data_IF_412398339574
#
_entry.id   IF_412398339574
#
_cell.length_a   1.000
_cell.length_b   1.000
_cell.length_c   1.000
_cell.angle_alpha   90.00
_cell.angle_beta   90.00
_cell.angle_gamma   90.00
#
_symmetry.space_group_name_H-M   'P 1'
#
loop_
_entity.id
_entity.type
_entity.pdbx_description
1 polymer ?
#
# COMPACT_ATOMS: atom_id res chain seq x y z
N UNK A 1 6.24 -39.46 -15.05
CA UNK A 1 7.18 -38.27 -14.64
C UNK A 1 5.77 -37.12 -15.26
N UNK A 2 4.74 -36.83 -14.32
CA UNK A 2 3.94 -35.62 -14.57
C UNK A 2 4.13 -34.77 -15.87
N UNK A 3 3.22 -34.18 -16.87
CA UNK A 3 4.06 -33.07 -17.87
C UNK A 3 4.19 -31.86 -16.93
N UNK A 4 5.35 -31.27 -17.76
CA UNK A 4 5.50 -29.95 -17.37
C UNK A 4 3.98 -29.01 -17.62
N UNK A 5 4.17 -28.05 -16.00
CA UNK A 5 3.14 -27.12 -16.12
C UNK A 5 3.08 -25.89 -17.57
N UNK A 6 1.71 -25.92 -17.70
CA UNK A 6 1.70 -24.68 -18.72
C UNK A 6 1.46 -23.33 -18.00
N UNK A 7 2.27 -22.39 -18.94
CA UNK A 7 1.96 -20.92 -18.43
C UNK A 7 0.16 -20.45 -17.94
N UNK A 8 -0.38 -21.32 -18.57
CA UNK A 8 -2.03 -20.64 -17.82
C UNK A 8 -2.14 -21.19 -16.62
N UNK A 9 -1.62 -22.28 -16.36
CA UNK A 9 -1.98 -23.15 -14.90
C UNK A 9 -1.07 -22.29 -13.91
N UNK A 10 -0.10 -21.61 -14.11
CA UNK A 10 0.52 -20.98 -13.47
C UNK A 10 -0.24 -19.33 -13.29
N UNK A 11 -0.93 -19.03 -14.19
CA UNK A 11 -1.61 -17.86 -14.48
C UNK A 11 -2.62 -18.06 -13.32
N UNK A 12 -3.36 -18.88 -13.49
CA UNK A 12 -4.87 -19.59 -12.38
C UNK A 12 -4.22 -19.89 -11.06
N UNK A 13 -3.24 -19.94 -10.41
CA UNK A 13 -2.34 -20.30 -9.46
C UNK A 13 -2.40 -18.85 -9.07
N UNK A 14 -1.36 -18.09 -9.95
CA UNK A 14 -1.11 -16.30 -9.45
C UNK A 14 -2.20 -15.56 -9.01
N UNK A 15 -3.43 -15.76 -9.91
CA UNK A 15 -4.45 -15.31 -9.81
C UNK A 15 -5.37 -15.63 -8.66
N UNK A 16 -5.28 -17.01 -8.23
CA UNK A 16 -6.48 -17.45 -6.85
C UNK A 16 -7.65 -17.92 -7.36
N UNK A 17 -7.54 -18.60 -9.08
CA UNK A 17 -8.57 -19.03 -9.66
C UNK A 17 -8.31 -21.28 -9.61
N UNK A 18 -7.72 -21.14 -9.05
CA UNK A 18 -7.16 -22.86 -9.05
C UNK A 18 -8.22 -23.19 -7.41
N UNK A 19 -8.35 -24.32 -7.54
CA UNK A 19 -8.94 -25.26 -5.86
C UNK A 19 -7.89 -25.99 -5.17
N UNK A 20 -7.90 -25.84 -4.04
CA UNK A 20 -6.99 -25.70 -3.00
C UNK A 20 -6.14 -26.73 -3.22
N UNK A 21 -6.98 -28.16 -3.88
CA UNK A 21 -6.50 -29.27 -3.97
C UNK A 21 -5.24 -29.56 -5.49
N UNK A 22 -5.90 -28.50 -6.22
CA UNK A 22 -5.07 -28.65 -7.78
C UNK A 22 -3.69 -27.63 -7.24
N UNK A 23 -3.59 -26.35 -6.67
CA UNK A 23 -2.88 -25.60 -6.49
C UNK A 23 -1.71 -26.09 -5.60
N UNK A 24 -2.33 -27.01 -4.46
CA UNK A 24 -1.27 -28.34 -3.85
C UNK A 24 -0.52 -28.97 -4.92
N UNK A 25 -0.98 -29.72 -5.74
CA UNK A 25 -0.78 -30.29 -6.83
C UNK A 25 0.37 -29.86 -7.53
N UNK A 26 0.00 -28.68 -7.95
CA UNK A 26 1.09 -27.27 -8.71
C UNK A 26 1.92 -27.09 -7.95
N UNK A 27 2.21 -26.94 -6.74
CA UNK A 27 3.42 -26.78 -5.73
C UNK A 27 4.25 -27.71 -5.74
N UNK A 28 4.02 -28.98 -5.26
CA UNK A 28 4.78 -30.14 -5.41
C UNK A 28 5.49 -29.95 -6.94
N UNK A 29 5.01 -30.28 -7.77
CA UNK A 29 4.86 -30.48 -8.95
C UNK A 29 6.22 -29.33 -9.35
N UNK A 30 6.17 -28.01 -8.69
CA UNK A 30 7.26 -27.15 -8.92
C UNK A 30 8.46 -27.14 -7.91
N UNK A 31 7.89 -28.35 -6.70
CA UNK A 31 9.49 -28.42 -5.50
C UNK A 31 10.08 -29.71 -6.39
N UNK A 32 9.50 -30.60 -7.00
CA UNK A 32 9.87 -31.31 -7.83
C UNK A 32 10.68 -31.54 -9.14
N UNK A 33 10.52 -29.97 -9.85
CA UNK A 33 10.47 -30.02 -11.60
C UNK A 33 11.42 -28.91 -11.71
N UNK A 34 12.74 -28.60 -11.72
CA UNK A 34 13.41 -27.36 -11.69
C UNK A 34 13.33 -26.83 -13.14
N UNK A 35 12.72 -27.34 -14.06
CA UNK A 35 11.89 -26.45 -15.21
C UNK A 35 10.98 -26.12 -15.01
N UNK A 36 10.36 -26.06 -14.19
CA UNK A 36 8.59 -26.05 -13.31
C UNK A 36 9.27 -24.63 -12.46
N UNK A 37 10.09 -25.24 -12.14
CA UNK A 37 10.46 -24.04 -10.78
C UNK A 37 10.93 -22.44 -11.51
N UNK A 38 11.62 -22.98 -12.17
CA UNK A 38 12.36 -21.56 -13.38
C UNK A 38 11.13 -20.99 -13.92
N UNK A 39 9.82 -21.79 -14.53
CA UNK A 39 8.96 -21.24 -15.24
C UNK A 39 7.84 -20.61 -14.21
N UNK A 40 7.75 -21.24 -12.83
CA UNK A 40 7.20 -20.79 -11.79
C UNK A 40 7.54 -19.09 -11.16
N UNK A 41 8.89 -18.82 -11.20
CA UNK A 41 9.93 -17.64 -10.52
C UNK A 41 9.55 -16.44 -11.75
N UNK A 42 9.89 -17.14 -13.15
CA UNK A 42 9.75 -15.71 -13.74
C UNK A 42 8.25 -15.80 -14.38
N UNK A 43 6.91 -15.83 -14.10
CA UNK A 43 5.83 -16.06 -14.24
C UNK A 43 5.31 -15.20 -13.37
N UNK A 44 5.64 -15.87 -12.35
CA UNK A 44 5.27 -15.39 -10.96
C UNK A 44 6.19 -13.85 -10.64
N UNK A 45 7.07 -13.33 -11.15
CA UNK A 45 7.58 -12.42 -10.79
C UNK A 45 6.70 -11.10 -11.04
N UNK A 46 5.81 -10.83 -12.22
CA UNK A 46 5.06 -9.63 -12.05
C UNK A 46 3.95 -10.03 -11.18
N UNK A 47 3.27 -11.18 -11.19
CA UNK A 47 2.12 -10.84 -9.81
C UNK A 47 2.66 -10.44 -8.60
N UNK A 48 4.02 -11.37 -8.36
CA UNK A 48 4.56 -10.96 -6.89
C UNK A 48 5.38 -9.52 -7.18
N UNK A 49 5.32 -9.11 -8.02
CA UNK A 49 5.74 -7.27 -8.01
C UNK A 49 4.80 -6.57 -7.72
N UNK A 50 3.47 -6.53 -8.15
CA UNK A 50 2.06 -5.97 -8.10
C UNK A 50 1.50 -6.71 -6.84
N UNK A 51 1.57 -7.58 -6.24
CA UNK A 51 1.55 -7.74 -5.12
C UNK A 51 2.09 -7.24 -3.90
N UNK A 52 3.80 -6.84 -3.82
CA UNK A 52 4.51 -6.20 -3.62
C UNK A 52 4.37 -4.62 -3.73
N UNK A 53 3.81 -3.55 -4.27
CA UNK A 53 3.10 -2.60 -4.72
C UNK A 53 2.47 -2.22 -3.08
N UNK A 54 3.05 -1.56 -2.96
CA UNK A 54 2.06 -0.59 -1.49
C UNK A 54 0.96 0.71 -2.02
N UNK A 55 0.29 0.31 -2.21
CA UNK A 55 -0.96 1.40 -2.44
C UNK A 55 -0.40 2.37 -1.49
N UNK A 56 -0.47 3.61 -2.21
CA UNK A 56 -0.38 4.97 -0.91
C UNK A 56 -1.25 5.23 0.15
N UNK A 57 -2.39 4.85 0.66
CA UNK A 57 -3.13 4.48 1.89
C UNK A 57 -3.49 2.64 1.38
N UNK A 58 -3.20 2.33 2.82
CA UNK A 58 -3.29 1.23 3.67
C UNK A 58 -4.57 0.99 4.42
N UNK A 59 -4.58 -0.49 4.79
CA UNK A 59 -5.13 -0.70 5.99
C UNK A 59 -4.30 -0.66 7.11
N UNK A 60 -4.47 -1.20 8.41
CA UNK A 60 -4.25 -1.54 9.62
C UNK A 60 -3.95 -3.22 9.33
N UNK A 61 -4.58 -4.22 9.01
CA UNK A 61 -4.34 -4.94 8.33
C UNK A 61 -3.22 -5.51 7.64
N UNK A 62 -2.83 -4.79 6.55
CA UNK A 62 -1.83 -4.72 5.45
C UNK A 62 -0.15 -4.30 6.13
N UNK A 63 -0.80 -3.10 6.95
CA UNK A 63 0.29 -2.63 8.20
C UNK A 63 0.87 -4.05 8.58
N UNK A 64 0.30 -4.47 9.67
CA UNK A 64 0.95 -5.82 10.28
C UNK A 64 1.18 -6.87 9.53
N UNK A 65 0.68 -6.96 8.10
CA UNK A 65 1.12 -8.11 7.37
C UNK A 65 2.43 -7.47 6.62
N UNK A 66 2.75 -6.32 6.62
CA UNK A 66 3.92 -5.80 6.24
C UNK A 66 5.03 -5.57 6.92
N UNK A 67 4.82 -5.67 8.42
CA UNK A 67 5.56 -5.85 9.63
C UNK A 67 5.84 -6.97 10.16
N UNK A 68 4.99 -8.57 9.85
CA UNK A 68 4.98 -9.75 10.10
C UNK A 68 6.18 -10.20 8.62
N UNK A 69 6.45 -9.39 7.35
CA UNK A 69 7.35 -10.05 6.59
C UNK A 69 8.29 -8.96 6.95
N UNK A 70 8.51 -8.74 7.89
CA UNK A 70 9.66 -7.96 7.95
C UNK A 70 10.52 -6.35 7.52
N UNK A 71 9.37 -5.89 7.20
CA UNK A 71 9.57 -4.84 6.18
C UNK A 71 10.20 -3.85 7.87
N UNK A 72 11.15 -3.17 7.09
CA UNK A 72 11.68 -2.19 8.28
C UNK A 72 10.44 -0.58 8.38
N UNK A 73 9.71 -0.48 9.02
CA UNK A 73 8.54 0.72 9.22
C UNK A 73 8.55 1.55 9.83
N UNK A 74 8.42 3.01 10.31
CA UNK A 74 7.73 3.12 11.03
C UNK A 74 6.69 4.29 10.89
N UNK A 75 5.42 4.32 12.08
CA UNK A 75 4.58 4.87 12.05
C UNK A 75 4.68 6.41 12.62
N UNK A 76 4.34 7.32 12.39
CA UNK A 76 4.32 8.62 12.78
C UNK A 76 2.38 9.05 12.64
N UNK A 77 2.05 9.48 14.02
CA UNK A 77 0.36 10.29 13.87
C UNK A 77 0.62 11.53 14.05
N UNK A 78 -0.15 12.09 12.89
CA UNK A 78 -0.47 13.47 12.27
C UNK A 78 -1.89 13.54 12.62
N UNK A 79 -1.94 14.86 13.01
CA UNK A 79 -3.10 15.32 13.25
C UNK A 79 -3.14 16.46 12.71
N UNK A 80 -4.21 16.86 12.43
CA UNK A 80 -4.93 18.18 11.31
C UNK A 80 -4.10 19.25 11.57
N UNK A 81 -3.97 20.05 10.71
CA UNK A 81 -3.27 21.53 10.72
C UNK A 81 -1.58 21.41 10.65
N UNK A 82 -0.83 22.05 11.09
CA UNK A 82 0.23 22.14 11.27
C UNK A 82 1.00 21.66 10.40
N UNK A 83 2.31 21.97 9.85
CA UNK A 83 3.54 21.01 8.93
C UNK A 83 3.74 20.16 9.79
N UNK A 84 4.46 18.75 9.93
CA UNK A 84 5.13 17.89 10.75
C UNK A 84 6.41 17.58 10.02
N UNK A 85 7.06 18.43 10.83
CA UNK A 85 8.63 17.34 10.04
C UNK A 85 8.38 15.83 10.71
N UNK A 86 8.75 14.88 9.69
CA UNK A 86 8.83 13.55 9.80
C UNK A 86 10.20 12.88 9.01
N UNK A 87 10.84 12.50 10.06
CA UNK A 87 12.37 12.02 9.70
C UNK A 87 12.24 10.50 8.78
N UNK A 88 12.55 9.85 7.91
CA UNK A 88 12.17 9.02 6.78
C UNK A 88 14.49 8.37 7.17
N UNK A 89 14.98 7.59 7.83
CA UNK A 89 15.79 7.07 8.04
C UNK A 89 16.11 6.15 7.62
N UNK A 90 17.35 6.14 6.89
CA UNK A 90 18.35 4.97 6.14
C UNK A 90 17.63 3.99 5.81
N UNK A 91 17.51 3.20 7.14
CA UNK A 91 17.17 1.98 7.63
C UNK A 91 15.94 1.47 7.30
N UNK A 92 14.59 2.72 6.68
CA UNK A 92 13.66 2.06 6.80
C UNK A 92 13.00 2.05 5.73
N UNK A 93 12.38 1.28 4.93
CA UNK A 93 11.62 0.99 3.75
C UNK A 93 10.38 1.40 3.53
N UNK A 94 9.82 1.82 4.57
CA UNK A 94 8.11 2.46 4.42
C UNK A 94 7.76 3.46 6.14
N UNK A 95 7.44 4.54 5.51
CA UNK A 95 7.08 5.98 6.64
C UNK A 95 5.88 5.43 6.21
N UNK A 96 5.01 5.12 7.80
CA UNK A 96 3.40 5.25 7.48
C UNK A 96 3.07 6.53 7.99
N UNK A 97 2.46 7.47 7.34
CA UNK A 97 1.74 8.90 8.04
C UNK A 97 0.40 8.29 8.49
N UNK A 98 -0.24 7.87 10.08
CA UNK A 98 -1.54 7.64 10.13
C UNK A 98 -2.19 9.23 10.70
N UNK A 99 -2.99 9.64 9.58
CA UNK A 99 -3.83 10.61 9.62
C UNK A 99 -4.54 10.41 10.84
N UNK A 100 -4.95 11.33 11.87
CA UNK A 100 -5.84 11.30 12.39
C UNK A 100 -7.50 11.50 11.98
N UNK A 101 -8.33 11.49 12.13
CA UNK A 101 -9.53 11.98 11.67
C UNK A 101 -10.58 11.33 12.14
N UNK A 102 -11.88 12.29 12.22
CA UNK A 102 -13.11 11.89 12.77
C UNK A 102 -14.27 11.95 11.89
N UNK A 103 -14.39 10.87 10.77
CA UNK A 103 -15.57 10.77 9.74
C UNK A 103 -16.57 9.54 9.72
N UNK A 104 -16.83 9.56 11.25
CA UNK A 104 -18.03 8.23 11.85
C UNK A 104 -19.10 8.35 10.78
N UNK A 105 -19.74 9.68 10.46
CA UNK A 105 -20.70 10.20 9.98
C UNK A 105 -20.86 9.99 8.38
N UNK A 106 -19.79 9.81 7.93
CA UNK A 106 -18.94 9.56 6.56
C UNK A 106 -19.42 8.18 5.94
N UNK A 107 -20.32 8.24 4.60
CA UNK A 107 -20.18 7.12 3.75
C UNK A 107 -19.14 5.94 3.13
N UNK A 108 -18.07 7.22 2.50
CA UNK A 108 -16.76 6.77 2.26
C UNK A 108 -15.57 8.28 2.45
N UNK A 109 -14.69 7.87 2.79
CA UNK A 109 -13.82 8.89 2.54
C UNK A 109 -13.11 9.41 1.15
N UNK A 110 -12.81 9.90 0.99
CA UNK A 110 -11.81 10.50 -0.82
C UNK A 110 -10.32 11.34 -0.67
N UNK A 111 -9.33 10.77 -0.95
CA UNK A 111 -8.09 11.85 -0.74
C UNK A 111 -7.00 12.02 -1.58
N UNK A 112 -7.27 13.75 -1.34
CA UNK A 112 -5.62 14.24 -2.15
C UNK A 112 -4.86 14.64 -1.84
N UNK A 113 -3.55 13.98 -2.61
CA UNK A 113 -2.20 14.00 -2.51
C UNK A 113 -2.02 15.74 -3.02
N UNK A 114 -1.11 16.40 -2.59
CA UNK A 114 -0.30 17.29 -3.27
C UNK A 114 1.01 17.93 -2.76
N UNK A 115 1.83 18.81 -3.77
CA UNK A 115 3.13 18.75 -3.35
C UNK A 115 3.22 20.26 -2.56
N UNK A 116 4.51 20.87 -2.13
CA UNK A 116 4.70 21.32 -1.58
C UNK A 116 4.50 22.76 -2.50
N UNK A 117 4.31 22.96 -3.52
CA UNK A 117 3.87 23.57 -4.73
C UNK A 117 2.19 23.76 -5.11
N UNK A 118 1.53 23.00 -4.36
CA UNK A 118 -0.03 22.68 -4.66
C UNK A 118 -0.08 22.08 -5.63
N UNK A 119 0.72 21.03 -6.23
CA UNK A 119 0.47 20.01 -7.77
C UNK A 119 -0.12 19.11 -7.12
N UNK A 120 -0.72 18.66 -7.95
CA UNK A 120 -1.85 17.44 -7.55
C UNK A 120 -1.08 16.18 -8.22
N UNK A 121 -0.30 15.71 -6.85
CA UNK A 121 -0.04 13.91 -7.01
C UNK A 121 -0.94 13.17 -7.51
N UNK A 122 -1.50 13.35 -6.91
CA UNK A 122 -2.73 11.48 -7.01
C UNK A 122 -4.12 12.45 -6.10
N UNK A 123 -5.56 11.98 -6.62
CA UNK A 123 -6.69 11.67 -6.33
C UNK A 123 -6.74 10.14 -6.22
N UNK A 124 -7.47 9.83 -5.03
CA UNK A 124 -7.29 8.60 -3.86
C UNK A 124 -8.96 8.58 -4.16
N UNK A 125 -9.95 8.03 -4.52
CA UNK A 125 -11.68 8.10 -4.60
C UNK A 125 -11.35 6.86 -3.73
N UNK A 126 -12.71 6.44 -2.35
CA UNK A 126 -13.07 5.14 -1.58
C UNK A 126 -11.94 4.73 -0.63
N UNK A 127 -10.80 5.69 -0.12
CA UNK A 127 -10.05 5.17 0.62
C UNK A 127 -10.45 3.99 1.47
N UNK A 128 -9.16 3.40 2.10
CA UNK A 128 -9.81 2.35 3.02
C UNK A 128 -9.78 3.60 4.72
N UNK A 129 -11.15 3.41 5.91
CA UNK A 129 -10.72 3.94 7.10
C UNK A 129 -11.56 3.02 7.91
N UNK A 130 -10.26 2.89 8.99
CA UNK A 130 -11.28 2.03 10.01
C UNK A 130 -11.31 2.96 11.07
N UNK A 131 -12.89 2.81 11.01
CA UNK A 131 -13.45 4.16 11.98
C UNK A 131 -13.17 3.54 13.80
N UNK A 132 -12.55 2.48 13.49
CA UNK A 132 -12.17 1.75 15.44
C UNK A 132 -10.85 2.44 15.76
N UNK A 133 -10.03 2.71 15.11
CA UNK A 133 -8.51 3.46 15.08
C UNK A 133 -9.16 5.18 14.61
N UNK A 134 -9.87 5.67 13.87
CA UNK A 134 -9.78 6.58 13.81
C UNK A 134 -8.50 7.46 12.71
N UNK A 135 -7.87 6.53 12.30
CA UNK A 135 -6.98 6.75 11.37
C UNK A 135 -6.96 6.14 9.95
N UNK A 136 -6.45 6.93 9.13
CA UNK A 136 -6.01 6.79 7.55
C UNK A 136 -5.16 6.52 7.05
N UNK A 137 -4.30 5.63 7.32
CA UNK A 137 -3.07 5.38 6.63
C UNK A 137 -2.06 5.76 5.71
N UNK A 138 -1.33 6.45 5.53
CA UNK A 138 -0.87 6.51 4.07
C UNK A 138 0.92 6.22 4.38
N UNK A 139 1.06 5.75 3.09
CA UNK A 139 2.23 4.67 3.26
C UNK A 139 3.28 5.16 1.67
N UNK A 140 4.83 5.90 2.64
CA UNK A 140 5.13 6.89 2.51
C UNK A 140 6.72 5.80 1.87
N UNK A 141 6.99 5.65 0.38
CA UNK A 141 7.77 4.45 0.15
C UNK A 141 9.21 5.64 -0.17
N UNK A 142 10.49 4.78 0.26
CA UNK A 142 11.84 5.31 0.21
C UNK A 142 11.57 6.06 -1.79
N UNK A 143 11.43 5.08 -2.30
CA UNK A 143 11.44 5.34 -3.87
C UNK A 143 10.67 6.65 -4.19
N UNK A 144 10.44 7.21 -3.61
CA UNK A 144 9.49 8.60 -3.68
C UNK A 144 10.41 9.48 -3.60
N UNK A 145 11.78 9.50 -2.56
CA UNK A 145 12.71 11.03 -2.15
C UNK A 145 13.04 11.69 -3.39
N UNK A 146 13.58 10.99 -4.42
CA UNK A 146 14.20 11.60 -5.94
C UNK A 146 12.54 12.36 -6.83
N UNK A 147 11.42 11.56 -6.65
CA UNK A 147 10.34 11.85 -7.09
C UNK A 147 9.25 12.97 -7.03
N UNK A 148 9.59 13.15 -5.68
CA UNK A 148 8.57 14.09 -5.40
C UNK A 148 9.42 14.82 -4.34
N UNK A 149 8.81 16.41 -4.25
CA UNK A 149 9.58 17.22 -3.04
C UNK A 149 9.08 17.16 -1.59
N UNK A 150 10.04 16.94 -0.70
CA UNK A 150 9.92 16.71 0.54
C UNK A 150 8.65 17.31 1.40
N UNK A 151 8.26 18.14 1.23
CA UNK A 151 6.88 18.74 1.60
C UNK A 151 5.55 17.96 0.60
N UNK A 152 4.95 17.29 1.73
CA UNK A 152 3.81 16.81 0.66
C UNK A 152 2.56 16.85 1.48
N UNK A 153 0.97 17.34 1.09
CA UNK A 153 0.03 17.50 1.98
C UNK A 153 -1.25 16.43 1.27
N UNK A 154 -1.63 15.97 2.76
CA UNK A 154 -3.18 15.09 2.39
C UNK A 154 -3.97 15.89 2.83
N UNK A 155 -5.10 15.67 2.02
CA UNK A 155 -6.55 16.37 2.33
C UNK A 155 -7.73 15.40 1.89
N UNK A 156 -8.59 14.73 3.30
CA UNK A 156 -9.18 14.04 3.34
C UNK A 156 -10.48 14.65 3.22
N UNK A 157 -11.60 13.93 2.11
CA UNK A 157 -12.79 14.53 2.31
C UNK A 157 -13.67 13.47 2.52
N UNK A 158 -14.83 13.86 3.32
CA UNK A 158 -15.59 12.77 3.75
C UNK A 158 -17.12 12.98 2.50
N UNK A 159 -17.64 11.88 2.16
CA UNK A 159 -18.66 12.07 1.24
C UNK A 159 -20.06 11.05 2.03
N UNK A 160 -20.82 11.87 2.13
CA UNK A 160 -22.02 11.84 2.47
C UNK A 160 -23.02 11.52 1.47
N UNK A 161 -24.09 10.64 0.74
CA UNK A 161 -24.95 10.56 -0.29
C UNK A 161 -24.15 11.86 -1.40
N UNK A 162 -24.57 12.93 -2.10
CA UNK A 162 -23.85 13.54 -2.48
C UNK A 162 -23.29 14.96 -1.91
N UNK A 163 -23.28 15.00 -0.72
CA UNK A 163 -22.71 16.41 0.08
C UNK A 163 -21.08 15.77 -0.05
N UNK A 164 -19.72 16.44 0.01
CA UNK A 164 -18.52 16.65 0.24
C UNK A 164 -18.23 17.82 1.22
N UNK A 165 -17.23 17.08 2.12
CA UNK A 165 -16.86 18.41 3.59
C UNK A 165 -15.47 17.73 3.63
N UNK A 166 -14.57 18.29 4.05
CA UNK A 166 -13.42 18.12 4.31
C UNK A 166 -13.47 18.24 5.93
N UNK A 167 -12.32 17.01 6.11
CA UNK A 167 -12.04 16.50 7.35
C UNK A 167 -10.88 16.20 7.63
N UNK A 168 -10.25 16.70 7.11
CA UNK A 168 -8.74 16.80 7.35
C UNK A 168 -8.22 17.40 6.52
N UNK A 169 -6.96 18.44 6.63
CA UNK A 169 -5.63 18.85 5.91
C UNK A 169 -4.08 18.30 7.04
N UNK A 170 -3.76 17.83 6.12
CA UNK A 170 -1.81 17.46 7.00
C UNK A 170 -1.17 17.99 5.87
N UNK A 171 0.00 18.38 6.63
CA UNK A 171 1.05 18.73 6.01
C UNK A 171 2.15 17.99 6.62
N UNK A 172 2.85 17.25 5.95
CA UNK A 172 4.26 16.38 6.33
C UNK A 172 5.68 16.61 5.72
N UNK A 173 6.15 17.39 5.75
CA UNK A 173 7.71 17.74 5.46
C UNK A 173 8.85 16.31 5.90
N UNK A 174 9.18 15.89 4.39
CA UNK A 174 10.14 14.27 5.08
C UNK A 174 11.04 14.99 5.04
N UNK A 175 11.93 14.49 6.55
CA UNK A 175 13.44 14.71 6.24
C UNK A 175 13.87 13.53 5.63
N UNK A 176 14.71 13.50 4.79
CA UNK A 176 15.46 11.77 4.18
C UNK A 176 16.90 12.20 4.94
N UNK A 177 17.26 10.76 5.07
CA UNK A 177 18.59 10.72 5.66
C UNK A 177 19.08 9.27 4.52
N UNK A 178 20.23 9.50 4.38
CA UNK A 178 21.03 8.51 3.62
C UNK A 178 21.79 8.38 4.33
#
# INVERSE_FOLDING_TARGET
MSPCLSIEALRCYFAGDLAEEEALRLEDHVFECGACARLFEREGAMSLALRAQIPPVITHHRLAALERAGLAVKKAVIAPGPTVDVTFSADLALLINALSVNADDADRLDLTITDGSGQTIAEVPAIPYDRGSGEVLIACQRHYEEAFPPLVRFELTAVKGNERRSVGSYAVNHLWER
#
